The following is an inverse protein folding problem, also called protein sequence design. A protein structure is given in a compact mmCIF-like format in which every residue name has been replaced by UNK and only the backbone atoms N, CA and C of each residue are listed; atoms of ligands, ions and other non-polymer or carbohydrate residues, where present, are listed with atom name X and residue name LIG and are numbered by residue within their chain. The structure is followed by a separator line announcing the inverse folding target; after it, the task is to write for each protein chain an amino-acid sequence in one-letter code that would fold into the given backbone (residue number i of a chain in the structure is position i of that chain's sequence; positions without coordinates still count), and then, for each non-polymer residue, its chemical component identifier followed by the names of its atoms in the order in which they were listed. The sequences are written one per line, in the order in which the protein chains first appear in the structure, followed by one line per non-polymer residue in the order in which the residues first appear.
data_IF_453309047045
#
_entry.id   IF_453309047045
#
_cell.length_a   1.000
_cell.length_b   1.000
_cell.length_c   1.000
_cell.angle_alpha   90.00
_cell.angle_beta   90.00
_cell.angle_gamma   90.00
#
_symmetry.space_group_name_H-M   'P 1'
#
loop_
_entity.id
_entity.type
_entity.pdbx_description
1 polymer ?
#
# COMPACT_ATOMS: atom_id res chain seq x y z
N UNK A 1 -29.50 1.55 24.58
CA UNK A 1 -30.09 2.40 25.65
C UNK A 1 -29.82 3.59 25.43
N UNK A 2 -30.27 4.44 25.05
CA UNK A 2 -29.63 5.93 24.92
C UNK A 2 -30.18 6.76 26.43
N UNK A 3 -29.00 7.71 27.06
CA UNK A 3 -29.34 8.41 28.00
C UNK A 3 -28.98 9.77 27.75
N UNK A 4 -29.94 10.64 28.01
CA UNK A 4 -29.84 12.12 27.88
C UNK A 4 -29.06 12.47 28.58
N UNK A 5 -28.29 13.52 27.77
CA UNK A 5 -27.00 14.42 28.47
C UNK A 5 -27.32 15.60 29.30
N UNK A 6 -27.15 15.74 30.24
CA UNK A 6 -27.94 16.44 30.93
C UNK A 6 -26.76 17.54 31.28
N UNK A 7 -26.45 18.66 30.07
CA UNK A 7 -25.47 19.76 30.34
C UNK A 7 -25.30 20.71 31.74
N UNK A 8 -24.51 20.28 32.48
CA UNK A 8 -24.12 21.56 34.11
C UNK A 8 -22.01 21.81 33.99
N UNK A 9 -22.01 23.13 33.81
CA UNK A 9 -20.91 23.54 33.73
C UNK A 9 -19.48 22.69 34.28
N UNK A 10 -18.76 23.44 33.58
CA UNK A 10 -16.93 23.46 34.57
C UNK A 10 -16.95 21.84 35.21
N UNK A 11 -16.08 20.90 34.28
CA UNK A 11 -14.91 20.02 34.55
C UNK A 11 -14.03 20.23 32.73
N UNK A 12 -13.13 19.61 33.42
CA UNK A 12 -11.88 19.28 31.96
C UNK A 12 -12.86 18.19 31.44
N UNK A 13 -13.49 18.48 30.68
CA UNK A 13 -13.39 17.27 29.48
C UNK A 13 -12.91 16.11 29.13
N UNK A 14 -12.05 15.53 30.27
CA UNK A 14 -11.11 14.18 29.58
C UNK A 14 -12.30 14.04 28.50
N UNK A 15 -12.16 14.04 26.94
CA UNK A 15 -13.02 13.71 25.97
C UNK A 15 -12.64 12.25 26.36
N UNK A 16 -14.00 11.49 26.49
CA UNK A 16 -14.64 10.09 26.47
C UNK A 16 -13.95 9.30 25.19
N UNK A 17 -12.64 9.32 24.87
CA UNK A 17 -12.45 8.42 23.21
C UNK A 17 -12.94 7.16 23.59
N UNK A 18 -14.01 6.71 23.06
CA UNK A 18 -14.46 5.07 23.62
C UNK A 18 -13.37 4.31 22.77
N UNK A 19 -13.03 3.21 23.14
CA UNK A 19 -12.17 2.83 22.84
C UNK A 19 -11.81 1.69 21.46
N UNK A 20 -13.19 1.46 21.27
CA UNK A 20 -13.20 1.32 19.92
C UNK A 20 -12.31 2.22 18.73
N UNK A 21 -12.33 3.66 18.95
CA UNK A 21 -11.77 4.21 17.98
C UNK A 21 -10.45 3.87 17.57
N UNK A 22 -9.83 3.57 18.60
CA UNK A 22 -8.28 3.83 18.40
C UNK A 22 -7.92 2.29 18.06
N UNK A 23 -8.71 1.54 18.09
CA UNK A 23 -8.64 -0.75 17.94
C UNK A 23 -8.95 -0.06 16.33
N UNK A 24 -10.16 0.22 15.98
CA UNK A 24 -10.37 1.13 14.19
C UNK A 24 -9.69 1.06 13.52
N UNK A 25 -8.36 2.41 13.97
CA UNK A 25 -7.35 3.23 13.51
C UNK A 25 -5.80 2.38 13.60
N UNK A 26 -5.99 1.12 14.21
CA UNK A 26 -4.87 0.12 14.37
C UNK A 26 -4.96 -0.51 13.76
N UNK A 27 -6.00 -1.30 13.41
CA UNK A 27 -6.94 -2.36 12.47
C UNK A 27 -6.50 -1.58 10.89
N UNK A 28 -7.07 -1.08 10.79
CA UNK A 28 -6.57 -0.78 9.18
C UNK A 28 -5.54 0.19 9.01
N UNK A 29 -4.34 0.51 9.82
CA UNK A 29 -3.25 0.70 9.75
C UNK A 29 -2.73 -0.74 9.38
N UNK A 30 -2.60 -1.76 10.42
CA UNK A 30 -2.24 -2.77 10.32
C UNK A 30 -2.62 -3.82 8.57
N UNK A 31 -3.79 -3.19 8.52
CA UNK A 31 -4.44 -3.96 7.04
C UNK A 31 -3.41 -2.99 5.62
N UNK A 32 -3.32 -1.64 6.04
CA UNK A 32 -2.22 -1.27 4.91
C UNK A 32 -1.06 -1.66 5.43
N UNK A 33 -0.61 -2.20 6.42
CA UNK A 33 1.12 -2.71 6.47
C UNK A 33 0.94 -3.99 5.79
N UNK A 34 -0.05 -4.69 5.73
CA UNK A 34 0.02 -6.00 5.18
C UNK A 34 -0.11 -5.85 4.14
N UNK A 35 -0.59 -4.83 3.00
CA UNK A 35 -0.92 -5.00 1.71
C UNK A 35 0.78 -4.33 1.43
N UNK A 36 1.17 -3.23 2.14
CA UNK A 36 2.70 -2.78 2.14
C UNK A 36 3.85 -4.04 1.80
N UNK A 37 3.46 -4.85 2.90
CA UNK A 37 4.68 -6.21 2.94
C UNK A 37 4.20 -7.21 1.73
N UNK A 38 3.07 -7.56 1.45
CA UNK A 38 2.67 -7.94 -0.07
C UNK A 38 3.49 -7.09 -1.32
N UNK A 39 3.13 -6.01 -1.61
CA UNK A 39 3.60 -5.61 -2.69
C UNK A 39 4.97 -5.18 -2.46
N UNK A 40 5.57 -5.26 -1.83
CA UNK A 40 7.21 -5.02 -1.49
C UNK A 40 8.05 -6.42 -1.82
N UNK A 41 7.01 -7.23 -0.78
CA UNK A 41 7.76 -8.67 -1.38
C UNK A 41 7.40 -9.19 -2.61
N UNK A 42 6.53 -8.65 -3.95
CA UNK A 42 6.42 -9.02 -5.15
C UNK A 42 7.22 -8.47 -5.71
N UNK A 43 8.10 -6.92 -5.29
CA UNK A 43 8.95 -6.40 -5.56
C UNK A 43 10.15 -7.25 -5.62
N UNK A 44 10.68 -7.84 -4.58
CA UNK A 44 11.72 -8.26 -3.85
C UNK A 44 11.73 -9.85 -4.84
N UNK A 45 10.58 -10.34 -4.85
CA UNK A 45 10.81 -11.82 -6.16
C UNK A 45 11.06 -11.44 -7.05
N UNK A 46 10.30 -10.39 -8.09
CA UNK A 46 10.96 -9.65 -9.40
C UNK A 46 11.86 -9.20 -9.60
N UNK A 47 12.76 -8.75 -8.54
CA UNK A 47 14.36 -8.92 -8.82
C UNK A 47 15.01 -10.08 -8.20
N UNK A 48 14.33 -11.21 -7.47
CA UNK A 48 15.30 -12.00 -7.37
C UNK A 48 15.27 -13.15 -8.58
N UNK A 49 14.13 -13.00 -9.28
CA UNK A 49 14.19 -13.70 -10.96
C UNK A 49 14.77 -13.11 -11.66
N UNK A 50 14.64 -11.93 -11.72
CA UNK A 50 15.87 -10.63 -12.73
C UNK A 50 17.28 -11.35 -12.45
N UNK A 51 17.41 -11.38 -11.43
CA UNK A 51 18.93 -11.93 -10.91
C UNK A 51 19.33 -12.94 -11.29
N UNK A 52 18.16 -13.86 -11.09
CA UNK A 52 18.46 -15.84 -11.76
C UNK A 52 18.54 -15.74 -13.18
N UNK A 53 17.57 -14.87 -13.65
CA UNK A 53 17.44 -14.95 -15.77
C UNK A 53 18.93 -13.93 -15.71
N UNK A 54 19.40 -13.34 -15.03
CA UNK A 54 20.77 -12.82 -15.40
C UNK A 54 21.62 -13.35 -15.63
N UNK A 55 21.62 -14.77 -14.80
CA UNK A 55 23.21 -15.70 -14.06
C UNK A 55 22.97 -16.63 -15.55
N UNK A 56 21.68 -17.00 -16.16
CA UNK A 56 21.62 -18.19 -17.08
C UNK A 56 21.51 -17.21 -18.26
N UNK A 57 21.55 -15.81 -18.65
CA UNK A 57 21.55 -15.16 -20.28
C UNK A 57 23.21 -15.11 -20.10
N UNK A 58 24.26 -15.34 -19.47
CA UNK A 58 25.63 -14.97 -19.75
C UNK A 58 26.21 -16.36 -20.11
N UNK A 59 25.30 -17.54 -20.22
CA UNK A 59 25.76 -18.60 -21.10
C UNK A 59 25.02 -19.10 -22.39
N UNK A 60 23.94 -17.83 -22.87
CA UNK A 60 23.90 -17.86 -24.12
C UNK A 60 24.47 -16.55 -25.00
N UNK A 61 24.09 -16.58 -26.52
CA UNK A 61 25.21 -16.12 -27.26
C UNK A 61 23.78 -15.04 -28.06
N UNK A 62 22.79 -15.13 -27.82
CA UNK A 62 21.69 -14.00 -27.51
C UNK A 62 21.74 -12.72 -26.14
N UNK A 63 23.13 -12.50 -25.63
CA UNK A 63 23.43 -11.63 -24.84
C UNK A 63 22.17 -10.38 -24.83
N UNK A 64 22.15 -9.43 -25.75
CA UNK A 64 21.49 -8.51 -25.44
C UNK A 64 20.16 -8.17 -25.85
N UNK A 65 19.21 -9.26 -25.69
CA UNK A 65 18.06 -9.42 -25.49
C UNK A 65 17.65 -9.90 -24.46
N UNK A 66 18.41 -11.17 -23.85
CA UNK A 66 18.29 -11.37 -22.43
C UNK A 66 18.72 -10.01 -21.44
N UNK A 67 19.51 -9.28 -21.74
CA UNK A 67 19.70 -8.14 -20.75
C UNK A 67 18.74 -7.42 -21.04
N UNK A 68 17.69 -6.84 -21.91
CA UNK A 68 16.61 -6.10 -21.75
C UNK A 68 15.69 -6.73 -21.17
N UNK A 69 15.63 -7.82 -21.00
CA UNK A 69 14.31 -8.48 -20.37
C UNK A 69 14.71 -8.46 -18.63
N UNK A 70 16.20 -8.68 -18.26
CA UNK A 70 16.49 -8.66 -16.84
C UNK A 70 16.23 -7.34 -16.37
N UNK A 71 17.17 -6.08 -17.10
CA UNK A 71 16.69 -4.77 -16.86
C UNK A 71 15.38 -4.89 -16.43
N UNK A 72 14.17 -4.54 -17.68
CA UNK A 72 13.23 -4.78 -17.30
C UNK A 72 12.35 -5.21 -16.22
N UNK A 73 12.59 -6.15 -15.68
CA UNK A 73 11.84 -6.91 -14.57
C UNK A 73 12.74 -6.09 -13.59
N UNK A 74 14.37 -5.71 -13.07
CA UNK A 74 14.46 -5.06 -12.48
C UNK A 74 13.88 -4.12 -11.86
N UNK A 75 13.84 -2.88 -13.38
CA UNK A 75 13.22 -1.86 -13.43
C UNK A 75 11.40 -2.25 -12.79
N UNK A 76 10.73 -3.34 -12.69
CA UNK A 76 9.53 -3.22 -12.64
C UNK A 76 9.44 -3.84 -11.05
N UNK A 77 10.52 -4.41 -10.57
CA UNK A 77 10.58 -5.10 -9.31
C UNK A 77 11.17 -3.57 -8.26
N UNK A 78 11.51 -2.91 -8.59
CA UNK A 78 12.29 -1.07 -7.90
C UNK A 78 11.10 -0.82 -7.70
N UNK A 79 10.09 -0.41 -9.40
CA UNK A 79 9.31 0.09 -9.31
C UNK A 79 7.72 0.07 -7.90
N UNK A 80 8.15 -1.69 -7.83
CA UNK A 80 6.74 -2.23 -6.83
C UNK A 80 7.25 -1.91 -5.19
N UNK A 81 8.88 -2.11 -5.33
CA UNK A 81 9.23 -1.67 -3.99
C UNK A 81 9.01 -0.04 -3.52
N UNK A 82 9.08 0.91 -4.30
CA UNK A 82 9.14 2.12 -3.78
C UNK A 82 7.84 2.49 -4.10
N UNK A 83 6.44 2.08 -4.87
CA UNK A 83 5.34 2.18 -4.24
C UNK A 83 5.03 1.51 -3.10
N UNK A 84 5.77 0.73 -2.65
CA UNK A 84 5.55 -0.15 -1.90
C UNK A 84 5.44 0.97 -0.08
N UNK A 85 6.93 1.30 -0.48
CA UNK A 85 7.31 2.78 0.33
C UNK A 85 6.25 3.84 0.13
N UNK A 86 5.61 4.36 -0.77
CA UNK A 86 5.25 5.18 -0.71
C UNK A 86 3.98 4.78 0.16
N UNK A 87 3.15 3.77 -0.09
CA UNK A 87 2.31 3.59 0.93
C UNK A 87 2.68 3.24 2.09
N UNK A 88 3.95 2.86 2.56
CA UNK A 88 3.74 2.52 3.87
C UNK A 88 3.93 4.24 4.36
N UNK A 89 4.76 5.22 3.91
CA UNK A 89 4.92 6.34 4.71
C UNK A 89 3.42 6.85 4.57
N UNK A 90 3.00 6.86 3.64
CA UNK A 90 1.35 7.41 3.98
C UNK A 90 0.44 7.28 4.93
N UNK A 91 0.52 5.75 4.76
CA UNK A 91 0.05 4.92 5.86
C UNK A 91 0.35 5.44 7.03
N UNK A 92 1.52 5.47 7.91
CA UNK A 92 2.64 6.22 8.60
C UNK A 92 1.92 7.55 9.38
N UNK A 93 1.98 8.04 7.97
CA UNK A 93 1.37 9.37 8.40
C UNK A 93 0.62 9.97 9.05
N UNK A 94 -0.99 8.82 8.28
CA UNK A 94 -2.71 9.03 8.41
C UNK A 94 -2.81 8.23 10.08
N UNK A 95 -2.25 7.45 10.60
CA UNK A 95 -1.82 6.62 11.69
C UNK A 95 -1.62 7.46 12.74
N UNK A 96 -0.77 8.42 12.56
CA UNK A 96 -0.17 9.14 13.60
C UNK A 96 -1.10 10.70 13.56
N UNK A 97 -1.35 11.46 12.61
CA UNK A 97 -2.53 12.25 12.65
C UNK A 97 -3.98 12.01 13.48
N UNK A 98 -4.29 10.69 12.81
CA UNK A 98 -5.67 10.14 13.57
C UNK A 98 -5.50 9.82 15.11
N UNK A 99 -4.21 9.60 15.71
CA UNK A 99 -3.67 9.50 16.98
C UNK A 99 -3.88 10.57 17.46
N UNK A 100 -3.28 11.77 16.97
CA UNK A 100 -3.04 12.95 17.21
C UNK A 100 -4.80 13.65 17.74
N UNK A 101 -5.18 13.55 16.39
CA UNK A 101 -6.84 13.80 16.55
C UNK A 101 -7.80 13.37 17.72
N UNK A 102 -7.33 11.92 17.87
CA UNK A 102 -8.22 11.32 19.07
C UNK A 102 -7.59 11.73 20.37
N UNK A 103 -6.37 11.69 20.66
CA UNK A 103 -6.28 12.62 21.77
C UNK A 103 -6.38 14.17 22.26
N UNK A 104 -6.80 14.76 21.07
CA UNK A 104 -7.35 16.14 20.83
C UNK A 104 -8.99 16.01 21.26
N UNK A 105 -9.21 14.94 21.05
CA UNK A 105 -10.76 14.61 21.53
C UNK A 105 -11.66 15.65 20.06
N UNK A 106 -10.99 15.31 19.01
CA UNK A 106 -12.14 15.79 17.89
C UNK A 106 -12.88 14.94 17.31
N UNK A 107 -14.24 15.24 17.29
CA UNK A 107 -15.38 14.55 16.47
C UNK A 107 -15.06 13.87 15.41
N UNK A 108 -15.40 12.37 15.54
CA UNK A 108 -14.91 11.48 14.28
C UNK A 108 -15.89 12.17 13.15
N UNK A 109 -16.99 12.83 13.12
CA UNK A 109 -17.37 13.18 11.87
C UNK A 109 -16.65 14.58 11.19
N UNK A 110 -15.38 14.86 11.75
CA UNK A 110 -14.45 16.24 11.08
C UNK A 110 -13.97 15.79 9.76
N UNK A 111 -13.50 16.22 8.72
CA UNK A 111 -13.69 16.15 7.26
C UNK A 111 -12.64 15.88 7.22
N UNK A 112 -11.40 15.94 8.49
CA UNK A 112 -10.09 15.61 8.92
C UNK A 112 -9.79 13.95 9.30
N UNK A 113 -11.20 13.35 9.50
CA UNK A 113 -10.90 11.85 9.96
C UNK A 113 -10.36 11.31 8.93
N UNK A 114 -11.10 11.52 7.78
CA UNK A 114 -11.18 10.11 6.55
C UNK A 114 -9.80 11.02 5.06
N UNK A 115 -9.46 10.43 5.12
CA UNK A 115 -8.47 10.16 4.33
C UNK A 115 -8.23 9.57 2.71
N UNK A 116 -9.03 10.84 2.01
CA UNK A 116 -9.37 10.08 0.50
C UNK A 116 -8.37 9.75 -0.54
N UNK A 117 -7.16 10.09 0.08
CA UNK A 117 -6.05 10.22 -0.84
C UNK A 117 -5.55 8.41 -0.46
N UNK A 118 -5.62 7.74 0.64
CA UNK A 118 -5.03 6.64 0.73
C UNK A 118 -5.44 5.44 0.22
N UNK A 119 -7.49 5.05 0.04
CA UNK A 119 -7.87 4.18 -0.87
C UNK A 119 -7.65 4.58 -2.02
N UNK A 120 -7.26 5.96 -2.81
CA UNK A 120 -7.11 6.24 -4.30
C UNK A 120 -5.77 5.37 -4.72
N UNK A 121 -4.43 5.89 -3.59
CA UNK A 121 -3.50 5.25 -4.08
C UNK A 121 -3.43 3.89 -4.29
N UNK A 122 -3.83 3.14 -3.08
CA UNK A 122 -4.41 1.46 -3.00
C UNK A 122 -4.32 1.33 -4.44
N UNK A 123 -6.00 1.64 -4.44
CA UNK A 123 -6.88 1.30 -5.95
C UNK A 123 -6.34 1.39 -7.09
N UNK A 124 -5.70 2.48 -7.31
CA UNK A 124 -4.84 2.83 -8.05
C UNK A 124 -3.27 2.29 -8.63
N UNK A 125 -2.48 1.65 -7.31
CA UNK A 125 -1.55 0.57 -7.31
C UNK A 125 -2.33 -0.87 -7.91
N UNK A 126 -3.22 -0.95 -7.10
CA UNK A 126 -3.93 -2.79 -7.27
C UNK A 126 -4.13 -2.74 -9.07
N UNK A 127 -5.09 -1.37 -9.11
CA UNK A 127 -5.74 -1.77 -10.84
C UNK A 127 -4.18 -1.68 -11.66
N UNK A 128 -3.26 -0.82 -11.77
CA UNK A 128 -1.88 -0.43 -12.32
C UNK A 128 -1.38 -2.00 -12.49
N UNK A 129 -1.15 -2.95 -11.22
CA UNK A 129 -0.66 -3.93 -11.02
C UNK A 129 -1.19 -5.01 -11.91
N UNK A 130 -2.75 -5.04 -12.23
CA UNK A 130 -3.53 -5.63 -12.47
C UNK A 130 -3.19 -5.68 -14.21
N UNK A 131 -3.45 -4.78 -14.44
CA UNK A 131 -3.57 -4.24 -15.60
C UNK A 131 -1.84 -4.86 -16.39
N UNK A 132 -1.25 -4.52 -15.45
CA UNK A 132 0.10 -5.10 -15.89
C UNK A 132 0.24 -6.65 -16.28
N UNK A 133 -0.13 -7.43 -15.38
CA UNK A 133 -0.48 -8.98 -15.19
C UNK A 133 -1.41 -9.38 -16.60
N UNK A 134 -2.38 -8.19 -16.83
CA UNK A 134 -3.42 -8.81 -18.09
C UNK A 134 -2.86 -8.53 -19.23
N UNK A 135 -1.71 -7.03 -19.45
CA UNK A 135 -1.57 -6.75 -20.63
C UNK A 135 -0.61 -8.66 -20.75
N UNK A 136 0.52 -8.54 -20.01
CA UNK A 136 1.54 -9.04 -20.23
C UNK A 136 0.89 -10.79 -20.47
N UNK A 137 -0.65 -11.07 -19.96
CA UNK A 137 -0.74 -12.63 -20.65
C UNK A 137 -1.38 -12.00 -21.89
N UNK A 138 -1.84 -11.23 -22.24
CA UNK A 138 -2.05 -10.99 -23.33
C UNK A 138 -1.23 -11.25 -24.83
N UNK A 139 0.26 -10.15 -24.42
CA UNK A 139 1.01 -10.19 -25.19
C UNK A 139 1.07 -11.53 -25.41
N UNK A 140 1.83 -12.47 -24.48
CA UNK A 140 2.24 -13.68 -24.44
C UNK A 140 1.21 -14.53 -25.06
N UNK A 141 -0.18 -14.72 -25.25
CA UNK A 141 -0.67 -15.43 -25.58
C UNK A 141 -0.99 -15.12 -27.16
N UNK A 142 -1.02 -13.89 -27.68
CA UNK A 142 -0.53 -13.42 -29.24
C UNK A 142 0.91 -13.76 -29.33
N UNK A 143 1.35 -13.92 -28.75
CA UNK A 143 3.15 -14.43 -29.29
C UNK A 143 3.62 -15.81 -29.19
N UNK A 144 2.42 -16.72 -28.72
CA UNK A 144 3.08 -17.83 -28.32
C UNK A 144 2.59 -18.65 -29.52
N UNK A 145 2.38 -18.30 -30.54
CA UNK A 145 1.98 -18.88 -31.50
C UNK A 145 2.36 -19.06 -33.02
N UNK A 146 3.82 -18.29 -32.94
CA UNK A 146 5.16 -18.95 -33.74
C UNK A 146 6.55 -19.51 -33.05
#
# INVERSE_FOLDING_TARGET
MSRPVHNNGNNSRRVFVDAKIPLANERTFLTWMRQVVLVGGIGAALSGLASYQGIHALQRDDLAADLVRVLATKLAGAAMMVLAIGIAVTAGRNYFRRCDMIRLGVASDSPQWDSRWLPRTLTATLVAVMAGVWVSSLWRATTGHT
#
